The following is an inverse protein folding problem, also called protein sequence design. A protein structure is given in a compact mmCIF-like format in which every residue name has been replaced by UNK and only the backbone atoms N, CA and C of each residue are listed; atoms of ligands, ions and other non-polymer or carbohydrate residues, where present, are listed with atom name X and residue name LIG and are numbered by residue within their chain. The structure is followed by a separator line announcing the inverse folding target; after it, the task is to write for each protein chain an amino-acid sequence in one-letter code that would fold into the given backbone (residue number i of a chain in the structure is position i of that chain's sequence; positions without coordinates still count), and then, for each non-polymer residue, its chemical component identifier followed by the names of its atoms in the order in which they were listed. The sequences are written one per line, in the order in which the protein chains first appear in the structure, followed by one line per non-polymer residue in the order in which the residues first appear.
data_IF_376046410184
#
_entry.id   IF_376046410184
#
_cell.length_a   1.000
_cell.length_b   1.000
_cell.length_c   1.000
_cell.angle_alpha   90.00
_cell.angle_beta   90.00
_cell.angle_gamma   90.00
#
_symmetry.space_group_name_H-M   'P 1'
#
loop_
_entity.id
_entity.type
_entity.pdbx_description
1 polymer ?
#
# COMPACT_ATOMS: atom_id res chain seq x y z
N UNK A 1 25.73 -10.84 23.23
CA UNK A 1 25.01 -9.87 24.34
C UNK A 1 24.83 -8.53 24.25
N UNK A 2 24.78 -7.91 23.42
CA UNK A 2 22.78 -7.84 24.01
C UNK A 2 23.18 -5.99 24.62
N UNK A 3 22.71 -5.13 24.56
CA UNK A 3 21.36 -4.39 23.82
C UNK A 3 20.88 -2.95 23.39
N UNK A 4 19.93 -3.25 22.21
CA UNK A 4 19.56 -1.99 22.15
C UNK A 4 19.92 -0.68 22.81
N UNK A 5 20.60 0.31 21.85
CA UNK A 5 19.88 1.97 21.66
C UNK A 5 19.25 2.16 21.57
N UNK A 6 18.20 2.21 22.17
CA UNK A 6 16.59 2.63 22.22
C UNK A 6 16.46 4.11 22.36
N UNK A 7 15.83 4.77 21.52
CA UNK A 7 15.90 6.57 21.90
C UNK A 7 14.44 6.20 23.23
N UNK A 8 15.22 6.21 24.11
CA UNK A 8 14.15 6.73 25.38
C UNK A 8 14.41 8.07 26.00
N UNK A 9 14.02 8.95 24.59
CA UNK A 9 13.67 10.12 24.91
C UNK A 9 12.51 11.11 24.80
N UNK A 10 11.32 10.89 25.01
CA UNK A 10 9.91 11.53 24.55
C UNK A 10 8.97 11.02 25.01
N UNK A 11 9.08 10.53 26.72
CA UNK A 11 8.00 9.67 27.37
C UNK A 11 7.82 11.11 28.52
N UNK A 12 7.65 12.42 28.40
CA UNK A 12 7.49 12.78 29.27
C UNK A 12 5.92 13.24 30.44
N UNK A 13 5.53 11.80 31.57
CA UNK A 13 4.64 11.97 32.08
C UNK A 13 4.26 13.33 32.51
N UNK A 14 3.10 13.51 32.02
CA UNK A 14 2.12 14.60 32.64
C UNK A 14 1.18 14.37 33.61
N UNK A 15 1.02 14.39 35.09
CA UNK A 15 0.04 13.58 35.96
C UNK A 15 -1.16 14.36 35.72
N UNK A 16 -2.23 13.63 35.20
CA UNK A 16 -3.81 14.89 35.49
C UNK A 16 -4.24 15.56 36.06
N UNK A 17 -4.09 16.69 36.31
CA UNK A 17 -5.09 17.13 37.30
C UNK A 17 -6.13 16.79 37.62
N UNK A 18 -6.48 16.16 39.82
CA UNK A 18 -7.44 15.34 40.03
C UNK A 18 -8.84 16.26 39.62
N UNK A 19 -9.60 16.27 38.44
CA UNK A 19 -10.86 16.54 38.19
C UNK A 19 -11.91 15.50 38.95
N UNK A 20 -12.84 15.46 39.84
CA UNK A 20 -13.93 14.99 40.17
C UNK A 20 -14.74 14.50 38.78
N UNK A 21 -15.04 13.27 38.34
CA UNK A 21 -15.72 13.44 37.12
C UNK A 21 -17.16 12.64 37.77
N UNK A 22 -17.82 13.37 38.21
CA UNK A 22 -19.64 12.93 38.52
C UNK A 22 -19.70 12.20 36.53
N UNK A 23 -20.18 11.09 36.92
CA UNK A 23 -20.68 10.28 35.39
C UNK A 23 -21.85 10.01 35.27
N UNK A 24 -22.53 11.24 34.56
CA UNK A 24 -24.06 11.27 34.05
C UNK A 24 -24.38 10.22 32.65
N UNK A 25 -24.85 9.35 32.66
CA UNK A 25 -25.35 8.33 31.77
C UNK A 25 -25.59 9.14 30.81
N UNK A 26 -25.19 7.98 29.40
CA UNK A 26 -25.59 9.00 27.78
C UNK A 26 -27.05 9.16 27.72
N UNK A 27 -27.10 10.44 27.55
CA UNK A 27 -28.60 10.90 27.44
C UNK A 27 -28.36 10.65 25.77
N UNK A 28 -29.54 9.58 25.14
CA UNK A 28 -29.55 9.67 23.96
C UNK A 28 -30.34 10.63 23.36
N UNK A 29 -29.71 11.37 22.62
CA UNK A 29 -29.98 12.57 21.66
C UNK A 29 -29.94 12.40 20.24
N UNK A 30 -31.09 12.03 19.27
CA UNK A 30 -30.87 12.30 18.13
C UNK A 30 -30.66 13.41 16.97
N UNK A 31 -29.33 13.11 17.04
CA UNK A 31 -28.49 14.25 16.50
C UNK A 31 -28.19 13.72 14.59
N UNK A 32 -29.52 14.23 13.53
CA UNK A 32 -29.08 14.33 12.00
C UNK A 32 -27.47 13.88 12.42
N UNK A 33 -27.08 12.99 12.03
CA UNK A 33 -25.79 12.34 11.15
C UNK A 33 -25.58 12.84 9.73
N UNK A 34 -25.56 13.64 9.37
CA UNK A 34 -24.94 13.90 8.04
C UNK A 34 -23.80 12.79 7.69
N UNK A 35 -24.11 11.90 7.44
CA UNK A 35 -23.21 10.68 7.11
C UNK A 35 -22.59 11.50 5.66
N UNK A 36 -21.22 11.79 5.88
CA UNK A 36 -20.27 12.35 5.00
C UNK A 36 -20.34 10.68 3.87
N UNK A 37 -21.62 10.93 2.89
CA UNK A 37 -21.42 10.21 1.64
C UNK A 37 -20.52 10.73 1.10
N UNK A 38 -19.08 10.33 1.17
CA UNK A 38 -18.15 10.28 -0.08
C UNK A 38 -19.09 10.21 -1.50
N UNK A 39 -19.60 10.70 -2.58
CA UNK A 39 -20.68 10.67 -3.34
C UNK A 39 -18.95 10.29 -4.28
N UNK A 40 -18.82 9.24 -4.45
CA UNK A 40 -18.07 8.92 -5.50
C UNK A 40 -18.60 8.54 -7.55
N UNK A 41 -19.20 9.94 -7.56
CA UNK A 41 -19.45 10.36 -8.86
C UNK A 41 -18.31 10.57 -9.64
N UNK A 42 -17.52 9.19 -9.75
CA UNK A 42 -15.93 9.69 -10.43
C UNK A 42 -16.36 9.26 -11.75
N UNK A 43 -17.41 10.00 -12.52
CA UNK A 43 -16.86 10.62 -13.65
C UNK A 43 -16.03 11.52 -14.14
N UNK A 44 -14.48 10.46 -14.25
CA UNK A 44 -13.65 11.26 -14.56
C UNK A 44 -13.10 9.73 -15.08
N UNK A 45 -13.71 9.26 -16.16
CA UNK A 45 -12.42 8.66 -16.80
C UNK A 45 -11.70 9.20 -16.79
N UNK A 46 -10.52 9.45 -16.04
CA UNK A 46 -9.02 9.35 -15.25
C UNK A 46 -8.23 8.84 -16.84
N UNK A 47 -7.77 9.72 -17.24
CA UNK A 47 -7.09 9.52 -18.35
C UNK A 47 -6.19 8.42 -18.29
N UNK A 48 -6.31 7.51 -18.21
CA UNK A 48 -5.49 6.16 -18.14
C UNK A 48 -3.97 6.87 -18.84
N UNK A 49 -3.38 7.37 -17.41
CA UNK A 49 -2.00 7.89 -17.56
C UNK A 49 -0.57 6.75 -17.81
N UNK A 50 -0.41 6.49 -18.63
CA UNK A 50 0.25 4.97 -19.06
C UNK A 50 1.74 5.60 -18.13
N UNK A 51 1.65 6.52 -17.38
CA UNK A 51 2.78 7.02 -16.59
C UNK A 51 2.64 6.63 -15.23
N UNK A 52 1.85 5.94 -14.99
CA UNK A 52 1.80 5.48 -13.26
C UNK A 52 2.30 3.97 -13.27
N UNK A 53 3.36 4.29 -12.38
CA UNK A 53 4.24 2.99 -11.67
C UNK A 53 3.43 1.83 -10.39
N UNK A 54 3.78 0.97 -10.62
CA UNK A 54 3.55 0.49 -9.63
C UNK A 54 4.73 -0.34 -8.57
N UNK A 55 4.26 -0.68 -7.54
CA UNK A 55 5.63 -1.41 -6.54
C UNK A 55 4.98 -2.52 -5.60
N UNK A 56 5.99 -3.46 -5.76
CA UNK A 56 5.62 -4.62 -5.25
C UNK A 56 6.90 -4.57 -3.68
N UNK A 57 6.28 -4.27 -2.37
CA UNK A 57 7.32 -4.25 -1.35
C UNK A 57 7.45 -6.03 -0.45
N UNK A 58 8.37 -6.25 -0.53
CA UNK A 58 8.69 -7.71 0.13
C UNK A 58 8.71 -7.57 1.63
N UNK A 59 8.98 -8.20 2.48
CA UNK A 59 9.09 -8.73 3.67
C UNK A 59 10.94 -8.75 4.30
N UNK A 60 11.81 -8.57 3.26
CA UNK A 60 13.36 -8.85 3.26
C UNK A 60 13.38 -7.16 3.36
N UNK A 61 14.87 -7.22 4.32
CA UNK A 61 15.00 -5.50 4.32
C UNK A 61 15.67 -5.19 2.87
N UNK A 62 16.10 -5.68 2.08
CA UNK A 62 17.27 -5.93 0.63
C UNK A 62 16.44 -6.71 -0.10
N UNK A 63 15.42 -6.41 -0.99
CA UNK A 63 15.66 -7.97 -2.40
C UNK A 63 16.53 -7.47 -3.50
N UNK A 64 16.97 -9.07 -3.48
CA UNK A 64 18.36 -9.06 -4.61
C UNK A 64 17.39 -8.79 -5.62
N UNK A 65 18.16 -8.84 -6.98
CA UNK A 65 18.05 -8.22 -8.03
C UNK A 65 17.38 -9.76 -8.84
N UNK A 66 17.85 -10.50 -8.83
CA UNK A 66 17.08 -12.16 -9.18
C UNK A 66 15.95 -12.66 -8.54
N UNK A 67 16.20 -12.22 -7.19
CA UNK A 67 15.04 -12.26 -6.64
C UNK A 67 13.69 -11.33 -6.88
N UNK A 68 13.83 -10.59 -7.24
CA UNK A 68 13.01 -9.50 -7.92
C UNK A 68 12.50 -9.66 -9.39
N UNK A 69 13.64 -10.40 -10.38
CA UNK A 69 12.98 -10.60 -11.18
C UNK A 69 12.60 -12.05 -11.26
N UNK A 70 13.06 -12.82 -10.39
CA UNK A 70 11.56 -14.21 -9.98
C UNK A 70 10.38 -13.55 -9.45
N UNK A 71 9.78 -12.88 -8.52
CA UNK A 71 9.05 -12.43 -8.54
C UNK A 71 8.27 -11.85 -9.76
N UNK A 72 8.80 -10.87 -10.34
CA UNK A 72 8.24 -10.43 -11.49
C UNK A 72 7.88 -11.41 -12.71
N UNK A 73 8.64 -12.76 -12.69
CA UNK A 73 8.45 -14.32 -13.52
C UNK A 73 6.95 -14.40 -13.21
N UNK A 74 6.98 -14.90 -11.73
CA UNK A 74 5.36 -15.03 -11.33
C UNK A 74 4.53 -14.42 -11.64
N UNK A 75 4.50 -13.04 -11.28
CA UNK A 75 3.51 -12.26 -11.88
C UNK A 75 3.15 -12.23 -13.09
N UNK A 76 3.74 -12.10 -14.40
CA UNK A 76 4.07 -12.12 -14.99
C UNK A 76 2.99 -13.27 -15.79
N UNK A 77 3.43 -14.38 -15.45
CA UNK A 77 1.98 -15.69 -15.41
C UNK A 77 1.06 -15.54 -14.88
N UNK A 78 0.72 -15.18 -13.97
CA UNK A 78 -0.32 -14.64 -13.17
C UNK A 78 -1.25 -13.76 -13.76
N UNK A 79 -0.63 -12.58 -14.10
CA UNK A 79 -1.45 -11.31 -15.03
C UNK A 79 -1.30 -11.65 -16.80
N UNK A 80 -0.64 -12.89 -17.08
CA UNK A 80 -1.09 -13.10 -18.54
C UNK A 80 -0.21 -12.41 -19.59
N UNK A 81 1.17 -11.86 -18.74
CA UNK A 81 1.66 -10.72 -19.35
C UNK A 81 3.21 -11.82 -20.22
N UNK A 82 3.86 -11.13 -21.09
CA UNK A 82 5.27 -11.33 -20.99
C UNK A 82 6.34 -10.48 -20.14
N UNK A 83 7.47 -11.01 -20.20
CA UNK A 83 8.36 -9.93 -19.35
C UNK A 83 9.27 -8.55 -20.00
N UNK A 84 9.01 -9.01 -21.29
CA UNK A 84 8.64 -7.51 -22.19
C UNK A 84 7.57 -6.49 -22.18
N UNK A 85 7.02 -6.82 -21.57
CA UNK A 85 5.60 -5.70 -21.41
C UNK A 85 6.00 -5.13 -20.12
N UNK A 86 7.18 -4.94 -19.02
CA UNK A 86 7.33 -4.28 -18.49
C UNK A 86 8.31 -3.51 -18.90
N UNK A 87 8.47 -1.93 -18.30
CA UNK A 87 9.15 -0.98 -18.75
C UNK A 87 9.70 -0.42 -17.56
N UNK A 88 11.10 -0.26 -17.28
CA UNK A 88 11.53 0.59 -15.80
C UNK A 88 11.53 0.01 -14.60
N UNK A 89 12.02 -1.39 -15.10
CA UNK A 89 11.63 -2.55 -14.16
C UNK A 89 13.08 -2.02 -13.43
N UNK A 90 13.30 -1.95 -12.03
CA UNK A 90 13.85 -1.83 -11.22
C UNK A 90 14.19 -2.66 -9.66
N UNK A 91 14.51 -2.56 -9.14
CA UNK A 91 14.63 -3.28 -7.37
C UNK A 91 15.76 -2.23 -6.71
N UNK A 92 14.41 -1.68 -5.51
CA UNK A 92 15.37 -0.30 -4.41
C UNK A 92 14.63 -1.19 -3.30
N UNK A 93 16.02 -1.36 -2.58
CA UNK A 93 16.01 -1.83 -1.18
C UNK A 93 14.62 -3.04 -0.77
N UNK A 94 13.64 -3.04 -0.19
CA UNK A 94 13.30 -3.93 -0.69
C UNK A 94 11.84 -4.11 -1.31
N UNK A 95 12.14 -3.45 -2.35
CA UNK A 95 10.82 -3.46 -3.53
C UNK A 95 11.59 -3.72 -4.80
N UNK A 96 10.59 -3.71 -5.25
CA UNK A 96 10.23 -3.74 -6.70
C UNK A 96 9.55 -2.83 -7.91
N UNK A 97 10.03 -1.91 -8.58
CA UNK A 97 9.64 -0.80 -9.14
C UNK A 97 9.55 -1.05 -11.13
N UNK A 98 7.80 -0.61 -11.42
CA UNK A 98 8.11 -1.20 -12.68
C UNK A 98 6.94 -0.06 -13.22
N UNK A 99 6.57 -0.48 -14.90
CA UNK A 99 5.64 0.34 -15.79
C UNK A 99 5.30 -1.06 -16.45
N UNK A 100 3.67 -0.78 -16.84
CA UNK A 100 3.38 -1.74 -17.90
C UNK A 100 3.50 -0.92 -18.86
N UNK A 101 4.05 -1.68 -19.81
CA UNK A 101 3.41 -1.04 -21.44
C UNK A 101 2.46 -0.94 -21.92
N UNK A 102 1.53 -0.57 -23.01
CA UNK A 102 0.11 -0.66 -23.76
C UNK A 102 0.54 -2.68 -24.48
N UNK A 103 -0.17 -3.38 -23.98
CA UNK A 103 -0.31 -4.74 -24.41
C UNK A 103 -1.87 -5.04 -24.87
N UNK A 104 -1.80 -6.40 -25.73
CA UNK A 104 -3.00 -6.34 -26.40
C UNK A 104 -4.34 -7.38 -25.84
N UNK A 105 -3.98 -7.61 -24.06
CA UNK A 105 -4.56 -8.16 -23.05
C UNK A 105 -5.04 -6.73 -22.38
N UNK A 106 -4.47 -5.55 -23.03
CA UNK A 106 -5.09 -3.80 -21.93
C UNK A 106 -4.94 -3.81 -20.10
N UNK A 107 -3.97 -4.90 -19.90
CA UNK A 107 -3.54 -4.89 -18.55
C UNK A 107 -2.72 -3.79 -18.34
N UNK A 108 -3.18 -3.04 -16.90
CA UNK A 108 -2.50 -1.78 -16.42
C UNK A 108 -1.29 -2.08 -15.59
N UNK A 109 -0.92 -1.02 -15.05
CA UNK A 109 0.20 -1.18 -14.07
C UNK A 109 -0.63 -1.50 -12.82
N UNK A 110 -1.36 -1.04 -12.66
CA UNK A 110 -2.31 -1.33 -11.01
C UNK A 110 -2.59 -2.87 -11.20
N UNK A 111 -3.38 -3.22 -12.16
CA UNK A 111 -3.94 -4.74 -12.49
C UNK A 111 -2.67 -5.59 -12.11
N UNK A 112 -1.12 -5.46 -12.55
CA UNK A 112 -0.74 -6.39 -12.10
C UNK A 112 -0.08 -6.17 -10.77
N UNK A 113 -0.08 -4.43 -9.94
CA UNK A 113 -0.20 -4.42 -8.44
C UNK A 113 -1.28 -5.11 -7.74
N UNK A 114 -2.34 -5.34 -7.88
CA UNK A 114 -3.57 -6.09 -7.45
C UNK A 114 -3.45 -7.82 -7.88
N UNK A 115 -2.59 -7.81 -8.45
CA UNK A 115 -2.32 -9.47 -8.58
C UNK A 115 -1.04 -10.00 -8.08
N UNK A 116 -0.42 -8.92 -7.48
CA UNK A 116 0.47 -9.05 -6.19
C UNK A 116 0.08 -9.23 -5.30
N UNK A 117 -0.88 -7.73 -4.70
CA UNK A 117 -1.35 -8.20 -3.46
C UNK A 117 -2.77 -9.25 -3.49
N UNK A 118 -2.85 -9.68 -4.33
CA UNK A 118 -3.76 -11.29 -4.11
C UNK A 118 -2.78 -12.62 -3.76
N UNK A 119 -1.50 -12.54 -4.10
CA UNK A 119 -0.37 -13.52 -3.47
C UNK A 119 0.14 -13.49 -2.50
N UNK A 120 -0.58 -14.65 -1.41
CA UNK A 120 0.63 -15.05 -0.50
C UNK A 120 1.91 -15.54 -0.36
N UNK A 121 2.17 -15.27 -1.88
CA UNK A 121 3.40 -15.45 -2.23
C UNK A 121 5.20 -14.91 -1.48
N UNK A 122 4.54 -13.37 -1.23
CA UNK A 122 6.46 -12.22 -1.33
C UNK A 122 5.77 -11.99 -0.28
#
# INVERSE_FOLDING_TARGET
MEEVAAVEGWIQAMDPPAAKVVYQEPHKKKGNVQELQLDVKAAVATKKTDDDYGYVITNTDALQTDEGLHLMEILTRRAKLQMTDFLELSVVGPAVTFRVRPNAQNISTADVANVAGRSELF
#
